data_IF_427289129624
#
_entry.id   IF_427289129624
#
_cell.length_a   1.000
_cell.length_b   1.000
_cell.length_c   1.000
_cell.angle_alpha   90.00
_cell.angle_beta   90.00
_cell.angle_gamma   90.00
#
_symmetry.space_group_name_H-M   'P 1'
#
loop_
_entity.id
_entity.type
_entity.pdbx_description
1 polymer ?
#
# COMPACT_ATOMS: atom_id res chain seq x y z
N UNK A 1 14.15 -1.52 -21.06
CA UNK A 1 14.54 -1.48 -19.45
C UNK A 1 15.38 -1.07 -18.83
N UNK A 2 16.11 -0.57 -19.42
CA UNK A 2 17.36 0.27 -18.28
C UNK A 2 16.88 1.59 -18.01
N UNK A 3 16.12 2.80 -19.54
CA UNK A 3 15.49 3.83 -18.94
C UNK A 3 14.40 3.24 -18.38
N UNK A 4 13.60 2.54 -18.47
CA UNK A 4 12.48 2.44 -17.07
C UNK A 4 13.27 2.76 -16.09
N UNK A 5 13.89 1.61 -15.78
CA UNK A 5 14.64 1.39 -14.19
C UNK A 5 14.90 2.92 -13.83
N UNK A 6 15.57 3.28 -14.41
CA UNK A 6 16.49 4.30 -14.21
C UNK A 6 15.57 6.09 -14.12
N UNK A 7 14.34 5.87 -14.74
CA UNK A 7 12.83 6.78 -14.71
C UNK A 7 12.53 6.69 -13.11
N UNK A 8 12.51 5.13 -13.01
CA UNK A 8 11.79 4.97 -11.52
C UNK A 8 13.16 5.15 -10.53
N UNK A 9 13.98 5.19 -10.41
CA UNK A 9 14.74 5.49 -9.71
C UNK A 9 14.84 6.72 -9.53
N UNK A 10 15.49 7.66 -10.30
CA UNK A 10 14.94 9.38 -10.66
C UNK A 10 13.55 9.78 -9.59
N UNK A 11 12.74 9.19 -10.10
CA UNK A 11 11.02 9.28 -9.25
C UNK A 11 11.47 8.98 -7.83
N UNK A 12 11.85 7.76 -7.83
CA UNK A 12 11.55 7.76 -5.96
C UNK A 12 12.91 8.48 -5.26
N UNK A 13 13.85 8.71 -6.02
CA UNK A 13 14.75 9.58 -5.18
C UNK A 13 14.07 10.80 -4.87
N UNK A 14 13.43 11.53 -5.88
CA UNK A 14 12.89 12.66 -5.71
C UNK A 14 11.80 12.60 -4.71
N UNK A 15 11.24 11.55 -4.40
CA UNK A 15 10.05 11.68 -3.73
C UNK A 15 10.50 11.26 -1.74
N UNK A 16 12.20 10.84 -2.07
CA UNK A 16 12.16 10.47 -0.94
C UNK A 16 12.87 11.79 -0.32
N UNK A 17 13.81 12.28 -1.47
CA UNK A 17 14.01 13.61 -0.72
C UNK A 17 13.01 14.58 -0.28
N UNK A 18 11.63 14.99 -0.65
CA UNK A 18 10.58 15.81 -0.59
C UNK A 18 9.94 14.93 1.28
N UNK A 19 10.17 13.84 0.75
CA UNK A 19 9.74 13.21 2.50
C UNK A 19 10.44 13.29 3.70
N UNK A 20 11.96 13.35 3.41
CA UNK A 20 13.11 13.92 4.22
C UNK A 20 12.71 14.97 4.86
N UNK A 21 12.10 16.03 3.98
CA UNK A 21 11.87 17.22 4.49
C UNK A 21 10.79 17.60 5.21
N UNK A 22 9.71 16.56 5.62
CA UNK A 22 8.40 16.43 6.40
C UNK A 22 8.44 16.37 7.74
N UNK A 23 8.17 16.63 8.66
CA UNK A 23 8.05 15.81 9.88
C UNK A 23 7.39 14.51 9.61
N UNK A 24 7.48 13.39 10.33
CA UNK A 24 7.00 12.49 10.43
C UNK A 24 5.26 12.29 10.53
N UNK A 25 4.52 13.15 11.82
CA UNK A 25 3.37 13.18 11.61
C UNK A 25 2.97 13.60 9.79
N UNK A 26 3.53 14.46 9.59
CA UNK A 26 3.14 15.42 7.92
C UNK A 26 3.57 14.02 7.17
N UNK A 27 4.45 13.00 7.19
CA UNK A 27 4.99 12.20 6.15
C UNK A 27 3.94 11.27 6.18
N UNK A 28 3.27 10.76 7.79
CA UNK A 28 1.81 10.06 7.67
C UNK A 28 0.61 10.24 7.08
N UNK A 29 0.78 11.82 7.30
CA UNK A 29 -0.51 12.15 6.80
C UNK A 29 -0.55 12.47 5.38
N UNK A 30 0.54 12.51 4.45
CA UNK A 30 0.37 12.23 3.57
C UNK A 30 0.72 11.06 2.56
N UNK A 31 0.96 10.04 3.07
CA UNK A 31 0.94 8.45 2.61
C UNK A 31 -0.09 7.88 2.92
N UNK A 32 -1.16 8.48 3.83
CA UNK A 32 -2.21 8.41 4.20
C UNK A 32 -3.28 8.56 3.42
N UNK A 33 -3.21 9.90 2.30
CA UNK A 33 -4.27 10.48 1.61
C UNK A 33 -4.84 9.30 0.76
N UNK A 34 -6.10 9.37 0.60
CA UNK A 34 -6.73 8.70 0.12
C UNK A 34 -6.85 8.38 -1.64
N UNK A 35 -6.27 9.59 -2.25
CA UNK A 35 -5.77 9.94 -3.48
C UNK A 35 -4.23 9.69 -3.81
N UNK A 36 -3.32 9.89 -2.51
CA UNK A 36 -2.16 8.97 -3.08
C UNK A 36 -2.01 7.97 -2.59
N UNK A 37 -2.60 6.88 -1.54
CA UNK A 37 -3.01 5.59 -1.79
C UNK A 37 -3.56 4.95 -3.00
N UNK A 38 -4.18 5.82 -3.79
CA UNK A 38 -5.27 5.43 -4.95
C UNK A 38 -4.36 5.12 -6.14
N UNK A 39 -3.12 6.16 -6.08
CA UNK A 39 -2.20 6.52 -7.32
C UNK A 39 -1.21 5.57 -7.15
N UNK A 40 -0.78 5.40 -6.21
CA UNK A 40 0.69 4.64 -5.70
C UNK A 40 0.26 3.53 -6.27
N UNK A 41 -1.07 3.06 -5.77
CA UNK A 41 -1.41 1.64 -6.37
C UNK A 41 -1.23 1.55 -7.95
N UNK A 42 -1.85 2.44 -8.59
CA UNK A 42 -2.19 2.49 -9.87
C UNK A 42 -0.66 1.96 -10.60
N UNK A 43 0.31 2.63 -9.74
CA UNK A 43 1.96 2.05 -10.47
C UNK A 43 1.98 1.01 -10.57
N UNK A 44 0.91 -0.06 -9.62
CA UNK A 44 1.32 -1.72 -9.76
C UNK A 44 1.13 -1.98 -11.10
N UNK A 45 0.05 -1.53 -11.97
CA UNK A 45 -1.14 -1.83 -12.79
C UNK A 45 0.00 -1.64 -14.42
N UNK A 46 1.31 -1.05 -14.05
CA UNK A 46 2.08 -0.86 -15.27
C UNK A 46 2.91 -2.26 -15.56
N UNK A 47 3.09 -2.97 -14.12
CA UNK A 47 3.85 -4.45 -14.34
C UNK A 47 2.85 -4.99 -15.36
N UNK A 48 1.63 -5.42 -15.17
CA UNK A 48 1.00 -6.32 -15.83
C UNK A 48 1.22 -6.01 -17.84
N UNK A 49 1.84 -5.05 -17.82
CA UNK A 49 2.03 -4.97 -19.40
C UNK A 49 3.39 -5.75 -19.67
N UNK A 50 3.97 -6.28 -19.00
CA UNK A 50 5.07 -6.88 -19.00
C UNK A 50 5.18 -8.49 -19.01
N UNK A 51 5.46 -8.94 -20.72
CA UNK A 51 4.98 -10.07 -21.02
C UNK A 51 5.08 -10.35 -22.70
N UNK A 52 4.83 -11.71 -23.47
CA UNK A 52 4.75 -11.70 -24.34
C UNK A 52 4.38 -12.87 -24.91
N UNK A 53 3.07 -12.70 -25.79
CA UNK A 53 2.37 -14.22 -26.18
C UNK A 53 1.72 -14.84 -25.16
N UNK A 54 2.14 -16.18 -24.57
CA UNK A 54 1.71 -16.83 -23.60
C UNK A 54 2.63 -16.97 -22.60
N UNK A 55 3.13 -15.57 -22.15
CA UNK A 55 4.30 -15.42 -21.15
C UNK A 55 3.25 -13.87 -19.96
N UNK A 56 2.53 -14.65 -18.72
CA UNK A 56 2.17 -13.64 -18.21
C UNK A 56 2.94 -12.89 -17.39
N UNK A 57 4.31 -12.67 -17.45
CA UNK A 57 5.09 -12.30 -15.75
C UNK A 57 4.57 -11.66 -14.99
N UNK A 58 3.88 -10.17 -15.81
CA UNK A 58 3.55 -8.92 -15.19
C UNK A 58 2.23 -9.55 -14.37
N UNK A 59 1.17 -9.78 -14.94
CA UNK A 59 0.46 -10.60 -13.95
C UNK A 59 0.20 -11.89 -12.88
N UNK A 60 1.32 -12.33 -13.06
CA UNK A 60 1.88 -13.46 -12.57
C UNK A 60 2.45 -12.78 -11.53
N UNK A 61 3.30 -11.62 -11.53
CA UNK A 61 4.07 -10.67 -10.14
C UNK A 61 2.80 -10.02 -9.33
N UNK A 62 1.41 -9.31 -10.16
CA UNK A 62 0.79 -9.07 -9.33
C UNK A 62 -0.28 -9.83 -8.50
N UNK A 63 -0.71 -11.19 -9.21
CA UNK A 63 -0.92 -11.82 -8.04
C UNK A 63 -0.68 -12.47 -7.47
N UNK A 64 0.75 -12.56 -7.33
CA UNK A 64 1.33 -12.93 -6.32
C UNK A 64 1.59 -11.77 -5.12
N UNK A 65 1.62 -10.27 -5.39
CA UNK A 65 1.65 -9.02 -4.78
C UNK A 65 -0.15 -8.98 -3.91
N UNK A 66 -1.08 -9.47 -4.88
CA UNK A 66 -2.28 -9.66 -4.15
C UNK A 66 -2.41 -10.61 -3.05
N UNK A 67 -1.92 -11.86 -3.31
CA UNK A 67 -1.39 -12.99 -2.50
C UNK A 67 -0.56 -12.62 -1.15
N UNK A 68 0.17 -11.67 -1.53
CA UNK A 68 0.70 -10.72 0.11
C UNK A 68 0.20 -10.32 0.82
N UNK A 69 -1.05 -9.53 0.13
CA UNK A 69 -1.55 -8.47 1.30
C UNK A 69 -2.61 -9.70 1.64
N UNK A 70 -3.00 -10.66 0.94
CA UNK A 70 -4.00 -11.90 1.66
C UNK A 70 -4.19 -12.13 3.04
N UNK A 71 -2.27 -12.53 2.50
CA UNK A 71 -1.36 -12.97 4.00
C UNK A 71 -1.32 -12.29 5.32
N UNK A 72 -0.99 -10.72 5.08
CA UNK A 72 -1.00 -10.18 6.15
C UNK A 72 -2.60 -9.91 6.57
N UNK A 73 -3.49 -9.96 5.80
CA UNK A 73 -4.56 -9.71 6.67
C UNK A 73 -5.26 -11.15 7.15
N UNK A 74 -4.79 -12.46 6.78
CA UNK A 74 -4.86 -13.20 7.44
C UNK A 74 -4.23 -13.30 9.28
N UNK A 75 -2.91 -12.89 9.24
CA UNK A 75 -2.44 -12.76 10.14
C UNK A 75 -2.66 -11.86 11.44
N UNK A 76 -3.36 -10.60 10.49
CA UNK A 76 -3.74 -9.65 11.96
C UNK A 76 -4.95 -10.48 12.05
N UNK A 77 -5.70 -11.09 11.46
CA UNK A 77 -6.99 -12.06 11.93
C UNK A 77 -6.52 -12.76 13.03
N UNK A 78 -5.49 -13.62 12.48
CA UNK A 78 -4.79 -14.46 13.54
C UNK A 78 -4.84 -13.85 15.04
N UNK A 79 -4.19 -12.86 15.33
CA UNK A 79 -4.04 -11.80 16.29
C UNK A 79 -5.36 -10.77 16.99
N UNK A 80 -5.94 -10.85 16.80
CA UNK A 80 -7.58 -10.37 16.99
C UNK A 80 -8.22 -11.43 17.83
N UNK A 81 -8.09 -10.83 19.07
CA UNK A 81 -8.71 -11.78 20.49
C UNK A 81 -9.87 -11.50 20.32
N UNK A 82 -10.66 -10.26 20.65
CA UNK A 82 -11.61 -9.55 20.95
C UNK A 82 -12.68 -8.49 19.73
N UNK A 83 -13.40 -8.70 19.69
CA UNK A 83 -14.45 -8.00 18.81
C UNK A 83 -14.37 -6.64 19.53
N UNK A 84 -13.88 -6.26 20.31
CA UNK A 84 -13.67 -4.82 21.60
C UNK A 84 -12.22 -4.39 20.78
N UNK A 85 -11.69 -4.78 20.22
CA UNK A 85 -9.89 -4.87 20.05
C UNK A 85 -10.02 -3.61 18.82
N UNK A 86 -9.12 -2.70 18.97
CA UNK A 86 -9.12 -2.01 18.69
C UNK A 86 -7.53 -1.70 18.01
N UNK A 87 -6.93 -2.09 16.88
CA UNK A 87 -5.87 -2.49 16.09
C UNK A 87 -5.46 -1.30 15.28
N UNK A 88 -4.25 -1.16 15.57
CA UNK A 88 -3.73 -0.09 15.09
C UNK A 88 -2.20 -1.27 13.95
N UNK A 89 -2.18 -0.72 12.65
CA UNK A 89 -1.43 -1.51 11.83
C UNK A 89 -0.18 -0.29 11.16
N UNK A 90 0.89 -0.76 11.66
CA UNK A 90 2.21 -0.07 10.54
C UNK A 90 2.26 -0.77 9.66
N UNK A 91 2.39 -0.32 8.43
CA UNK A 91 2.78 -1.01 7.39
C UNK A 91 3.51 -0.43 6.21
N UNK A 92 4.08 -0.43 5.27
CA UNK A 92 4.58 -0.11 3.90
C UNK A 92 3.43 0.30 2.98
N UNK A 93 3.78 1.57 2.68
CA UNK A 93 2.43 2.47 2.17
C UNK A 93 2.15 1.89 1.01
N UNK A 94 2.53 1.25 -0.09
CA UNK A 94 2.39 0.60 -1.40
C UNK A 94 1.70 -0.93 -0.66
N UNK A 95 1.32 -1.41 0.37
CA UNK A 95 0.16 -2.34 0.60
C UNK A 95 -1.52 -1.68 0.94
N UNK A 96 -1.13 -0.17 1.22
CA UNK A 96 -2.12 0.52 1.78
C UNK A 96 -3.83 0.20 1.04
N UNK A 97 -3.78 -0.27 -0.52
CA UNK A 97 -5.11 0.19 -0.96
C UNK A 97 -5.49 -1.38 -0.73
N UNK A 98 -4.80 -2.59 -0.73
CA UNK A 98 -5.67 -3.86 -0.96
C UNK A 98 -5.45 -4.23 0.73
N UNK A 99 -4.39 -3.91 1.77
CA UNK A 99 -5.14 -4.30 2.67
C UNK A 99 -6.27 -3.33 2.99
N UNK A 100 -6.72 -2.27 3.03
CA UNK A 100 -8.12 -1.35 3.10
C UNK A 100 -9.24 -1.92 2.37
N UNK A 101 -9.05 -2.56 1.14
CA UNK A 101 -9.99 -2.91 0.57
C UNK A 101 -10.20 -4.49 1.19
N UNK A 102 -9.50 -5.50 1.49
CA UNK A 102 -9.71 -6.42 1.80
C UNK A 102 -9.85 -6.36 3.09
N UNK A 103 -9.62 -5.86 4.27
CA UNK A 103 -10.20 -5.41 5.24
C UNK A 103 -11.25 -5.14 5.37
N UNK A 104 -11.66 -4.56 4.30
CA UNK A 104 -13.42 -3.95 4.20
C UNK A 104 -14.48 -5.22 3.69
N UNK A 105 -14.01 -5.63 2.66
CA UNK A 105 -14.50 -6.76 2.06
C UNK A 105 -15.06 -7.98 2.91
N UNK A 106 -13.91 -8.15 4.39
CA UNK A 106 -13.89 -9.40 4.58
C UNK A 106 -15.07 -8.98 5.60
N UNK A 107 -15.73 -7.67 6.19
CA UNK A 107 -16.61 -7.52 7.16
C UNK A 107 -15.64 -8.03 8.37
N UNK A 108 -14.93 -8.30 8.94
CA UNK A 108 -14.57 -8.54 10.06
C UNK A 108 -13.80 -7.67 11.04
N UNK A 109 -13.97 -6.35 10.16
CA UNK A 109 -13.28 -4.62 10.77
C UNK A 109 -13.96 -3.71 10.25
N UNK A 110 -14.09 -2.82 11.03
CA UNK A 110 -14.59 -1.24 10.98
C UNK A 110 -13.35 -0.73 10.00
N UNK A 111 -12.87 -0.53 9.09
CA UNK A 111 -11.61 -0.37 8.94
C UNK A 111 -12.05 1.93 9.21
N UNK A 112 -11.27 2.38 9.90
CA UNK A 112 -11.10 3.63 10.13
C UNK A 112 -9.88 4.56 9.77
N UNK A 113 -10.18 5.42 9.45
CA UNK A 113 -9.22 6.36 8.44
C UNK A 113 -7.81 6.82 9.97
N UNK A 114 -6.71 6.36 9.61
CA UNK A 114 -5.97 7.18 10.15
C UNK A 114 -6.05 9.22 10.71
N UNK A 115 -5.88 9.14 9.38
CA UNK A 115 -5.68 10.72 9.05
C UNK A 115 -6.84 11.44 10.44
N UNK A 116 -7.81 10.26 10.69
CA UNK A 116 -8.72 11.29 12.07
C UNK A 116 -8.24 11.21 13.20
N UNK A 117 -6.69 10.73 13.49
CA UNK A 117 -5.74 10.42 14.69
C UNK A 117 -4.49 11.45 14.24
N UNK A 118 -4.17 11.74 13.17
CA UNK A 118 -3.22 12.87 13.01
C UNK A 118 -3.25 14.17 12.98
N UNK A 119 -2.96 14.08 13.98
CA UNK A 119 -3.49 16.20 14.37
C UNK A 119 -1.96 16.61 14.27
N UNK A 120 -1.70 17.93 13.53
CA UNK A 120 -0.86 18.64 13.43
C UNK A 120 -0.93 19.62 14.78
N UNK A 121 0.20 19.24 15.49
CA UNK A 121 0.21 20.26 16.86
C UNK A 121 0.72 21.09 16.63
#
# INVERSE_FOLDING_TARGET
MTEFIEKWKREADSESEKMMNLSIVDQFILLNQPARIERDHQNYYDYVRAGSGNEYFGANYLSWWYGRNMKILANIIRITDSSNDRILVIYGSGHAKLLNQFAKESSFYKVESPLKYLQKR
#
